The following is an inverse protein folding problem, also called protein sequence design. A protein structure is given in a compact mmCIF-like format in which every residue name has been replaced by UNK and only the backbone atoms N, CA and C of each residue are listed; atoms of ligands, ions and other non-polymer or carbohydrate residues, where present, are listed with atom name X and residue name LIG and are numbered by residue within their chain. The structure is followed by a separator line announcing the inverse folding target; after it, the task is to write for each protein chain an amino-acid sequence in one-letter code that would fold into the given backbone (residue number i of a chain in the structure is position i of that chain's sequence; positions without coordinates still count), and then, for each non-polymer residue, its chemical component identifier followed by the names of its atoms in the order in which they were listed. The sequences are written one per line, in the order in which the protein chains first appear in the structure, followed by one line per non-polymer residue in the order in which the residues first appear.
data_IF_412349279799
#
_entry.id   IF_412349279799
#
_cell.length_a   1.000
_cell.length_b   1.000
_cell.length_c   1.000
_cell.angle_alpha   90.00
_cell.angle_beta   90.00
_cell.angle_gamma   90.00
#
_symmetry.space_group_name_H-M   'P 1'
#
loop_
_entity.id
_entity.type
_entity.pdbx_description
1 polymer ?
#
# COMPACT_ATOMS: atom_id res chain seq x y z
N UNK A 1 -15.09 -54.49 12.46
CA UNK A 1 -15.84 -52.78 11.87
C UNK A 1 -15.27 -51.90 12.68
N UNK A 2 -14.40 -51.08 11.29
CA UNK A 2 -14.21 -49.57 11.87
C UNK A 2 -12.92 -49.09 12.62
N UNK A 3 -11.74 -49.28 12.21
CA UNK A 3 -10.92 -48.34 12.74
C UNK A 3 -11.06 -47.25 12.33
N UNK A 4 -10.92 -46.47 13.26
CA UNK A 4 -10.93 -44.84 12.74
C UNK A 4 -9.09 -44.80 12.45
N UNK A 5 -9.11 -43.98 11.18
CA UNK A 5 -8.43 -43.53 10.39
C UNK A 5 -8.38 -42.17 11.08
N UNK A 6 -7.38 -41.72 11.56
CA UNK A 6 -6.98 -39.93 12.32
C UNK A 6 -6.53 -38.94 10.71
N UNK A 7 -7.21 -38.70 10.18
CA UNK A 7 -7.09 -37.00 9.55
C UNK A 7 -5.98 -36.44 9.89
N UNK A 8 -4.76 -36.84 9.41
CA UNK A 8 -3.83 -35.55 9.15
C UNK A 8 -4.38 -34.02 9.47
N UNK A 9 -4.10 -33.09 10.24
CA UNK A 9 -4.50 -32.00 9.46
C UNK A 9 -3.73 -30.76 8.12
N UNK A 10 -4.67 -30.93 7.55
CA UNK A 10 -4.23 -30.42 6.05
C UNK A 10 -3.10 -29.51 6.18
N UNK A 11 -1.59 -30.29 5.47
CA UNK A 11 -0.85 -29.54 4.54
C UNK A 11 -1.71 -27.88 3.87
N UNK A 12 -0.70 -26.90 4.43
CA UNK A 12 -0.75 -25.38 4.13
C UNK A 12 -0.12 -25.73 2.44
N UNK A 13 -1.33 -25.54 1.52
CA UNK A 13 -0.74 -25.22 0.39
C UNK A 13 0.39 -24.08 0.47
N UNK A 14 1.68 -24.12 -0.76
CA UNK A 14 2.72 -23.14 -0.45
C UNK A 14 2.46 -22.46 -0.85
N UNK A 15 2.27 -21.46 -0.10
CA UNK A 15 1.68 -19.79 -0.33
C UNK A 15 2.55 -19.42 -1.62
N UNK A 16 1.52 -18.98 -2.27
CA UNK A 16 2.24 -18.45 -3.60
C UNK A 16 2.98 -17.38 -3.29
N UNK A 17 4.21 -16.65 -4.32
CA UNK A 17 4.88 -15.58 -3.83
C UNK A 17 4.10 -14.52 -3.91
N UNK A 18 2.97 -14.36 -4.68
CA UNK A 18 2.15 -13.35 -4.65
C UNK A 18 1.32 -13.43 -3.78
N UNK A 19 1.08 -14.34 -2.70
CA UNK A 19 0.08 -14.03 -1.75
C UNK A 19 1.10 -13.15 -0.30
N UNK A 20 2.23 -13.44 -0.67
CA UNK A 20 3.07 -12.66 0.35
C UNK A 20 3.31 -11.33 0.08
N UNK A 21 2.97 -10.69 1.26
CA UNK A 21 2.63 -9.08 1.15
C UNK A 21 3.72 -8.12 1.13
N UNK A 22 4.56 -8.74 2.35
CA UNK A 22 5.87 -7.94 2.65
C UNK A 22 6.72 -8.57 2.67
N UNK A 23 7.94 -7.86 1.91
CA UNK A 23 9.39 -8.30 1.79
C UNK A 23 9.96 -9.34 3.09
N UNK A 24 9.54 -8.55 4.43
CA UNK A 24 10.20 -9.94 5.63
C UNK A 24 9.60 -10.84 5.96
N UNK A 25 8.96 -11.18 4.70
CA UNK A 25 8.20 -12.58 4.66
C UNK A 25 9.16 -13.67 3.89
N UNK A 26 10.23 -13.02 3.15
CA UNK A 26 11.08 -13.50 2.89
C UNK A 26 12.35 -14.04 4.02
N UNK A 27 12.41 -13.39 5.03
CA UNK A 27 13.11 -13.49 6.00
C UNK A 27 12.79 -15.16 6.15
N UNK A 28 13.34 -15.92 5.57
CA UNK A 28 13.57 -17.31 6.46
C UNK A 28 13.54 -17.50 7.61
N UNK A 29 12.91 -18.78 7.73
CA UNK A 29 13.22 -19.00 9.78
C UNK A 29 14.77 -19.12 10.17
N UNK A 30 15.28 -19.33 9.41
CA UNK A 30 17.07 -19.01 9.56
C UNK A 30 17.89 -18.47 9.85
N UNK A 31 16.82 -16.91 9.64
CA UNK A 31 17.69 -15.62 9.87
C UNK A 31 18.66 -15.37 9.54
N UNK A 32 19.10 -15.71 8.26
CA UNK A 32 19.51 -14.92 6.70
C UNK A 32 19.01 -14.24 6.56
N UNK A 33 19.42 -13.23 5.79
CA UNK A 33 19.24 -12.20 4.85
C UNK A 33 18.58 -12.59 3.60
N UNK A 34 17.52 -12.23 2.86
CA UNK A 34 17.24 -12.86 1.59
C UNK A 34 18.18 -12.43 0.83
N UNK A 35 18.35 -13.50 -0.56
CA UNK A 35 19.69 -12.94 -1.29
C UNK A 35 18.90 -12.01 -2.30
N UNK A 36 19.35 -10.99 -3.26
CA UNK A 36 19.15 -10.44 -4.17
C UNK A 36 18.56 -11.05 -5.06
N UNK A 37 18.87 -12.34 -5.37
CA UNK A 37 17.80 -13.31 -6.24
C UNK A 37 16.58 -13.32 -6.00
N UNK A 38 16.59 -13.36 -4.82
CA UNK A 38 15.12 -13.90 -3.77
C UNK A 38 13.96 -12.50 -3.84
N UNK A 39 15.00 -11.44 -3.71
CA UNK A 39 13.89 -9.97 -3.33
C UNK A 39 13.47 -9.94 -4.79
N UNK A 40 14.57 -10.20 -5.95
CA UNK A 40 13.99 -9.56 -7.51
C UNK A 40 13.32 -10.44 -8.12
N UNK A 41 13.04 -11.63 -7.66
CA UNK A 41 12.30 -12.80 -7.93
C UNK A 41 10.49 -12.82 -7.33
N UNK A 42 11.25 -11.93 -6.26
CA UNK A 42 9.30 -11.49 -5.72
C UNK A 42 9.01 -10.78 -6.46
N UNK A 43 9.54 -9.37 -6.47
CA UNK A 43 9.16 -8.35 -7.15
C UNK A 43 8.55 -8.56 -8.57
N UNK A 44 9.45 -9.09 -9.22
CA UNK A 44 8.99 -9.26 -10.51
C UNK A 44 7.59 -10.52 -10.93
N UNK A 45 7.30 -11.38 -9.67
CA UNK A 45 6.03 -11.83 -9.31
C UNK A 45 5.06 -10.98 -9.19
N UNK A 46 4.97 -10.24 -8.40
CA UNK A 46 3.85 -9.14 -7.88
C UNK A 46 3.49 -8.23 -8.97
N UNK A 47 4.87 -7.72 -9.77
CA UNK A 47 4.75 -6.84 -11.21
C UNK A 47 4.41 -7.81 -12.04
N UNK A 48 3.97 -8.77 -12.15
CA UNK A 48 3.49 -9.75 -13.33
C UNK A 48 2.16 -9.42 -13.04
N UNK A 49 2.09 -9.98 -11.96
CA UNK A 49 0.29 -9.90 -10.76
C UNK A 49 -0.29 -8.28 -10.82
N UNK A 50 0.55 -7.79 -11.55
CA UNK A 50 -0.49 -6.20 -11.38
C UNK A 50 -0.73 -5.69 -10.14
N UNK A 51 0.27 -6.30 -9.61
CA UNK A 51 0.35 -5.75 -7.62
C UNK A 51 1.43 -4.72 -7.75
N UNK A 52 1.95 -3.70 -7.76
CA UNK A 52 3.13 -2.71 -7.78
C UNK A 52 3.54 -2.64 -6.38
N UNK A 53 2.67 -2.24 -5.62
CA UNK A 53 2.63 -2.11 -3.68
C UNK A 53 3.33 -3.55 -3.54
N UNK A 54 4.14 -3.04 -2.60
CA UNK A 54 4.73 -4.22 -1.31
C UNK A 54 5.32 -3.54 -0.47
N UNK A 55 5.01 -4.46 1.22
CA UNK A 55 5.37 -3.64 2.18
C UNK A 55 6.88 -3.73 2.85
N UNK A 56 7.61 -3.17 3.32
CA UNK A 56 8.75 -3.60 3.68
C UNK A 56 8.40 -4.07 5.47
N UNK A 57 8.14 -2.60 6.01
CA UNK A 57 8.12 -2.61 7.70
C UNK A 57 6.52 -1.80 7.64
N UNK A 58 6.35 -1.63 8.60
CA UNK A 58 5.03 -0.98 9.40
C UNK A 58 5.00 0.64 8.98
N UNK A 59 6.08 1.32 8.34
CA UNK A 59 6.14 2.79 7.86
C UNK A 59 7.13 2.87 6.46
N UNK A 60 7.25 1.70 5.85
CA UNK A 60 7.54 2.26 3.95
C UNK A 60 7.05 0.94 3.42
N UNK A 61 7.26 1.49 2.32
CA UNK A 61 6.41 0.46 1.13
C UNK A 61 7.25 0.79 0.10
N UNK A 62 7.54 -0.29 -0.47
CA UNK A 62 8.59 -0.40 -1.91
C UNK A 62 7.23 -0.06 -2.92
N UNK A 63 7.65 0.36 -4.42
CA UNK A 63 6.64 0.73 -5.22
C UNK A 63 7.46 0.30 -6.90
N UNK A 64 6.49 -0.85 -7.66
CA UNK A 64 7.50 -0.88 -8.99
C UNK A 64 6.75 -0.29 -9.74
N UNK A 65 7.34 0.87 -10.53
CA UNK A 65 6.30 1.50 -11.16
C UNK A 65 5.04 1.15 -12.32
N UNK A 66 4.23 0.51 -12.56
CA UNK A 66 3.58 -0.46 -13.19
C UNK A 66 3.76 0.26 -14.98
N UNK A 67 3.99 0.92 -15.09
CA UNK A 67 3.74 1.69 -16.12
C UNK A 67 2.88 1.85 -17.39
N UNK A 68 1.60 1.53 -16.80
CA UNK A 68 0.20 1.29 -17.32
C UNK A 68 -0.76 2.04 -16.13
N UNK A 69 -1.87 2.37 -16.60
CA UNK A 69 -3.35 3.14 -15.13
C UNK A 69 -3.37 1.29 -14.86
N UNK A 70 -3.65 1.50 -13.57
CA UNK A 70 -4.22 -0.24 -12.61
C UNK A 70 -5.95 0.52 -11.89
N UNK A 71 -6.45 -0.46 -12.47
CA UNK A 71 -7.93 -0.60 -11.86
C UNK A 71 -7.76 -0.07 -10.17
N UNK A 72 -7.00 -0.37 -9.89
CA UNK A 72 -6.24 -0.68 -8.06
C UNK A 72 -6.45 0.99 -7.62
N UNK A 73 -6.14 1.89 -8.88
CA UNK A 73 -5.76 3.49 -8.55
C UNK A 73 -7.27 4.31 -8.61
N UNK A 74 -8.20 3.20 -8.62
CA UNK A 74 -9.38 4.39 -9.18
C UNK A 74 -10.05 5.26 -7.51
N UNK A 75 -11.39 5.84 -7.55
CA UNK A 75 -11.65 6.56 -6.52
C UNK A 75 -12.24 5.58 -5.81
N UNK A 76 -13.14 4.25 -6.35
CA UNK A 76 -13.87 3.22 -5.66
C UNK A 76 -12.79 2.72 -4.56
N UNK A 77 -11.72 2.20 -5.39
CA UNK A 77 -10.84 1.91 -4.17
C UNK A 77 -9.85 2.74 -3.17
N UNK A 78 -9.73 3.66 -3.64
CA UNK A 78 -9.30 4.78 -2.54
C UNK A 78 -10.57 4.93 -1.36
N UNK A 79 -11.88 4.61 -1.64
CA UNK A 79 -12.92 4.72 -0.44
C UNK A 79 -12.91 3.82 -0.02
N UNK A 80 -12.88 2.28 -0.64
CA UNK A 80 -12.56 1.05 -0.01
C UNK A 80 -11.35 0.71 1.24
N UNK A 81 -10.66 1.42 0.98
CA UNK A 81 -9.11 1.76 1.85
C UNK A 81 -8.99 2.48 2.75
N UNK A 82 -9.93 3.39 2.53
CA UNK A 82 -10.49 4.56 3.49
C UNK A 82 -11.53 4.04 4.52
N UNK A 83 -12.36 3.08 3.99
CA UNK A 83 -13.50 2.58 5.27
C UNK A 83 -13.04 1.30 5.86
N UNK A 84 -11.99 0.61 4.99
CA UNK A 84 -11.44 -0.43 6.27
C UNK A 84 -10.01 -0.52 6.95
N UNK A 85 -9.27 0.72 6.56
CA UNK A 85 -8.23 0.91 7.17
C UNK A 85 -8.27 2.41 8.14
N UNK A 86 -9.42 2.98 7.97
CA UNK A 86 -9.48 4.16 9.24
C UNK A 86 -10.99 3.74 9.91
N UNK A 87 -11.87 3.59 9.41
CA UNK A 87 -13.51 3.34 10.07
C UNK A 87 -13.30 1.61 10.34
N UNK A 88 -12.66 0.44 10.30
CA UNK A 88 -12.93 -0.66 10.80
C UNK A 88 -11.46 -0.39 11.62
N UNK A 89 -11.38 -0.63 12.83
CA UNK A 89 -10.60 -1.04 13.73
C UNK A 89 -10.26 -2.43 14.33
N UNK A 90 -11.15 -3.62 13.65
CA UNK A 90 -11.05 -4.49 13.86
C UNK A 90 -10.25 -5.32 13.36
N UNK A 91 -9.13 -6.05 14.24
CA UNK A 91 -7.84 -6.73 14.27
C UNK A 91 -8.08 -7.87 12.69
N UNK A 92 -9.06 -8.06 11.76
CA UNK A 92 -9.44 -8.64 10.83
C UNK A 92 -8.92 -8.09 9.23
N UNK A 93 -8.51 -6.71 9.47
CA UNK A 93 -7.71 -6.05 8.15
C UNK A 93 -6.93 -6.95 7.48
N UNK A 94 -6.86 -7.96 7.59
CA UNK A 94 -5.58 -8.65 6.69
C UNK A 94 -5.64 -9.36 5.20
N UNK A 95 -6.91 -8.80 4.33
CA UNK A 95 -7.12 -9.23 3.32
C UNK A 95 -6.92 -8.29 2.24
N UNK A 96 -6.50 -7.33 2.93
CA UNK A 96 -6.51 -6.12 1.42
C UNK A 96 -4.82 -6.20 0.82
N UNK A 97 -4.72 -6.10 0.05
CA UNK A 97 -3.21 -5.92 -0.68
C UNK A 97 -3.07 -4.50 -0.63
N UNK A 98 -0.96 -4.83 0.00
CA UNK A 98 -0.45 -3.20 0.16
C UNK A 98 -0.98 -2.32 -1.12
N UNK A 99 -1.11 -1.04 -0.80
CA UNK A 99 -1.40 0.13 -1.83
C UNK A 99 -0.84 1.50 -0.62
N UNK A 100 -0.64 2.23 -1.90
CA UNK A 100 -0.66 3.72 -1.30
C UNK A 100 -1.48 4.49 -0.29
N UNK A 101 -2.60 3.76 -0.39
CA UNK A 101 -4.21 4.19 0.20
C UNK A 101 -4.21 3.76 1.30
N UNK A 102 -4.01 2.38 1.72
CA UNK A 102 -3.40 2.24 2.95
C UNK A 102 -2.46 2.77 3.50
N UNK A 103 -1.50 3.14 3.07
CA UNK A 103 -0.30 3.89 3.66
C UNK A 103 -0.58 5.19 4.11
N UNK A 104 -1.24 6.22 3.52
CA UNK A 104 -1.67 7.23 3.36
C UNK A 104 -3.15 7.14 4.75
N UNK A 105 -3.90 6.72 4.69
CA UNK A 105 -5.34 6.11 5.81
C UNK A 105 -4.14 5.86 7.19
N UNK A 106 -3.08 5.28 7.24
CA UNK A 106 -1.71 4.84 8.22
C UNK A 106 -1.22 6.01 9.01
N UNK A 107 -1.07 6.84 7.66
CA UNK A 107 0.26 7.58 8.21
C UNK A 107 -1.24 9.19 8.82
N UNK A 108 -2.33 9.13 8.00
CA UNK A 108 -3.43 10.01 8.95
C UNK A 108 -4.16 9.51 10.11
N UNK A 109 -3.77 8.42 10.56
CA UNK A 109 -4.37 8.15 11.56
C UNK A 109 -3.38 7.97 12.89
N UNK A 110 -2.27 7.63 12.36
CA UNK A 110 -0.77 8.27 13.23
C UNK A 110 -1.08 10.11 13.83
N UNK A 111 -0.55 10.69 12.77
CA UNK A 111 -1.19 12.18 12.92
C UNK A 111 -2.15 12.55 13.90
N UNK A 112 -3.26 11.79 13.54
CA UNK A 112 -4.74 12.15 14.51
C UNK A 112 -4.12 11.52 15.64
N UNK A 113 -3.44 10.14 16.18
CA UNK A 113 -3.42 9.86 17.47
C UNK A 113 -2.45 10.66 18.48
N UNK A 114 -1.38 10.48 17.45
CA UNK A 114 -0.13 11.37 18.19
C UNK A 114 -0.02 12.19 18.43
N UNK A 115 -0.82 13.42 17.47
CA UNK A 115 -0.94 14.90 17.35
C UNK A 115 0.83 15.43 16.69
N UNK A 116 1.27 14.11 15.97
CA UNK A 116 2.49 15.19 15.70
C UNK A 116 2.55 14.99 14.19
N UNK A 117 3.03 16.13 13.70
CA UNK A 117 3.70 16.35 12.31
C UNK A 117 4.29 14.94 11.63
N UNK A 118 3.96 14.80 10.17
CA UNK A 118 4.31 13.31 9.78
C UNK A 118 4.91 14.01 8.07
N UNK A 119 5.65 13.42 7.93
CA UNK A 119 7.05 13.23 6.76
C UNK A 119 7.00 11.97 5.82
N UNK A 120 6.46 12.89 4.32
CA UNK A 120 6.81 10.74 3.54
C UNK A 120 7.48 11.69 2.52
N UNK A 121 8.34 10.70 2.47
CA UNK A 121 9.95 11.03 1.45
C UNK A 121 9.97 9.78 0.85
N UNK A 122 9.93 10.51 -0.63
CA UNK A 122 9.80 9.47 -1.92
C UNK A 122 10.96 9.64 -2.64
N UNK A 123 11.63 8.35 -2.54
CA UNK A 123 12.87 8.04 -2.89
C UNK A 123 13.07 6.95 -4.08
N UNK A 124 13.63 7.37 -5.49
CA UNK A 124 13.46 6.78 -6.70
C UNK A 124 14.32 7.40 -7.72
N UNK A 125 14.79 6.70 -8.76
CA UNK A 125 15.40 7.37 -9.68
C UNK A 125 14.55 8.27 -10.46
N UNK A 126 14.63 9.07 -12.06
CA UNK A 126 13.90 9.27 -12.70
C UNK A 126 12.98 8.55 -13.32
N UNK A 127 11.52 8.85 -13.77
CA UNK A 127 10.51 8.60 -13.98
C UNK A 127 10.14 6.85 -13.28
N UNK A 128 10.52 7.02 -12.32
CA UNK A 128 9.99 5.80 -10.93
C UNK A 128 9.00 5.73 -10.63
N UNK A 129 8.24 6.72 -11.19
CA UNK A 129 6.14 6.92 -10.42
C UNK A 129 6.67 7.91 -9.48
N UNK A 130 7.06 8.56 -9.15
CA UNK A 130 7.05 9.00 -7.66
C UNK A 130 6.02 10.52 -7.87
N UNK A 131 6.39 11.38 -8.99
CA UNK A 131 5.05 12.13 -8.91
C UNK A 131 3.71 11.81 -8.63
N UNK A 132 3.33 10.71 -9.80
CA UNK A 132 1.91 9.95 -9.84
C UNK A 132 1.40 9.27 -8.18
N UNK A 133 2.61 8.98 -7.53
CA UNK A 133 2.63 8.12 -6.15
C UNK A 133 2.28 9.16 -5.30
N UNK A 134 2.67 10.21 -5.30
CA UNK A 134 3.00 11.52 -4.36
C UNK A 134 1.22 12.12 -4.43
N UNK A 135 1.06 12.37 -5.77
CA UNK A 135 -0.77 12.70 -6.12
C UNK A 135 -1.68 12.00 -6.01
N UNK A 136 -1.52 10.40 -6.08
CA UNK A 136 -2.56 9.44 -5.30
C UNK A 136 -2.28 9.77 -3.58
N UNK A 137 -1.62 9.50 -3.40
CA UNK A 137 -1.04 9.59 -1.62
C UNK A 137 -2.00 11.20 -0.84
N UNK A 138 -1.69 12.09 -2.13
CA UNK A 138 -2.48 13.65 -1.28
C UNK A 138 -4.25 13.95 -1.40
N UNK A 139 -4.28 13.23 -2.78
CA UNK A 139 -5.47 12.83 -3.03
C UNK A 139 -6.42 11.79 -2.07
N UNK A 140 -5.67 10.84 -1.32
CA UNK A 140 -6.17 10.21 -0.21
C UNK A 140 -5.90 10.88 0.82
N UNK A 141 -4.99 11.39 1.39
CA UNK A 141 -5.13 12.33 2.49
C UNK A 141 -6.47 13.00 2.69
N UNK A 142 -6.26 13.83 1.25
CA UNK A 142 -7.66 15.00 1.30
C UNK A 142 -9.11 14.15 1.41
N UNK A 143 -9.12 12.91 1.05
CA UNK A 143 -10.73 12.70 1.35
C UNK A 143 -10.70 11.98 2.77
N UNK A 144 -9.77 11.54 3.59
CA UNK A 144 -9.80 11.34 4.84
C UNK A 144 -9.99 12.34 5.49
N UNK A 145 -9.48 13.69 5.22
CA UNK A 145 -9.26 14.94 5.98
C UNK A 145 -10.66 15.89 5.55
N UNK A 146 -11.17 15.24 4.47
CA UNK A 146 -12.69 16.42 4.35
C UNK A 146 -13.69 15.25 4.59
N UNK A 147 -14.49 16.54 5.35
CA UNK A 147 -15.84 16.07 5.94
C UNK A 147 -16.72 17.31 6.23
N UNK A 148 -16.19 18.65 5.58
CA UNK A 148 -17.36 19.45 5.84
C UNK A 148 -17.26 20.37 4.25
N UNK A 149 -18.35 21.25 4.06
CA UNK A 149 -17.88 21.86 2.39
C UNK A 149 -16.64 22.80 2.29
N UNK A 150 -16.09 23.49 3.43
CA UNK A 150 -15.57 24.36 3.89
C UNK A 150 -14.28 23.64 3.57
N UNK A 151 -14.23 22.31 4.17
CA UNK A 151 -12.69 21.54 3.98
C UNK A 151 -12.40 21.25 2.56
N UNK A 152 -13.73 20.55 1.87
CA UNK A 152 -13.90 20.37 0.29
C UNK A 152 -13.28 21.48 -0.66
N UNK A 153 -13.51 22.95 -0.32
CA UNK A 153 -13.29 23.68 -0.76
C UNK A 153 -11.48 23.99 -0.63
N UNK A 154 -10.92 24.11 0.16
CA UNK A 154 -9.67 23.50 0.74
C UNK A 154 -8.93 22.32 -0.22
N UNK A 155 -9.59 21.58 -0.06
CA UNK A 155 -9.06 20.28 -0.98
C UNK A 155 -8.39 20.43 -2.79
N UNK A 156 -9.83 21.08 -3.18
CA UNK A 156 -9.95 21.19 -4.05
C UNK A 156 -8.71 22.41 -4.54
N UNK A 157 -8.53 23.48 -3.67
CA UNK A 157 -7.53 24.47 -4.08
C UNK A 157 -6.13 23.39 -3.95
N UNK A 158 -5.85 22.45 -2.95
CA UNK A 158 -4.41 21.82 -2.73
C UNK A 158 -4.14 21.30 -4.14
N UNK A 159 -5.09 20.17 -4.51
CA UNK A 159 -5.41 19.68 -5.60
C UNK A 159 -5.05 20.68 -6.89
N UNK A 160 -5.81 21.92 -7.21
CA UNK A 160 -5.58 22.51 -7.94
C UNK A 160 -3.54 23.47 -7.96
N UNK A 161 -3.33 23.82 -6.79
CA UNK A 161 -2.00 24.30 -6.32
C UNK A 161 -1.12 23.23 -7.17
N UNK A 162 -1.27 21.84 -6.89
CA UNK A 162 -0.63 20.65 -7.57
C UNK A 162 -0.65 20.83 -8.71
N UNK A 163 -1.19 20.77 -9.61
CA UNK A 163 -1.30 20.64 -11.04
C UNK A 163 -0.19 21.42 -11.86
N UNK A 164 -0.86 23.13 -11.37
CA UNK A 164 0.02 24.51 -11.39
C UNK A 164 2.04 24.26 -10.98
N UNK A 165 1.68 23.68 -9.77
CA UNK A 165 3.37 23.43 -9.51
C UNK A 165 4.11 22.22 -10.31
N UNK A 166 3.02 21.06 -10.41
CA UNK A 166 3.33 20.34 -11.98
C UNK A 166 3.71 20.82 -13.19
N UNK A 167 2.85 21.83 -13.71
CA UNK A 167 3.07 22.74 -15.17
C UNK A 167 4.15 23.23 -15.43
N UNK A 168 4.91 24.11 -13.97
CA UNK A 168 6.13 24.82 -13.96
C UNK A 168 7.40 24.29 -13.02
N UNK A 169 6.94 23.12 -12.37
CA UNK A 169 8.26 22.51 -12.54
C UNK A 169 8.82 21.09 -12.99
N UNK A 170 7.60 20.52 -13.91
CA UNK A 170 8.32 19.59 -14.78
C UNK A 170 8.82 19.82 -16.04
#
# INVERSE_FOLDING_TARGET
PMGKTKKNPSAIPPESMEDKVDLVQLLSNTGVPPSEEEIITFLSARFKADLPYTRINASSLVIVNPNKPLEIMNDLSAKEYADQWYRDTSSENSTLQPHIYEFAAKIYLHMRRSAEDQSVIFSGITGSGKTATQGHLLSQLLLLSTHTKKESKIATQIRNAQIILEAFGS
#
